data_IF_931344344739
#
_entry.id   IF_931344344739
#
_cell.length_a   1.000
_cell.length_b   1.000
_cell.length_c   1.000
_cell.angle_alpha   90.00
_cell.angle_beta   90.00
_cell.angle_gamma   90.00
#
_symmetry.space_group_name_H-M   'P 1'
#
loop_
_entity.id
_entity.type
_entity.pdbx_description
1 polymer ?
#
# COMPACT_ATOMS: atom_id res chain seq x y z
N UNK A 1 19.23 5.71 -34.84
CA UNK A 1 17.96 5.83 -34.07
C UNK A 1 18.00 5.49 -32.83
N UNK A 2 17.44 6.44 -32.19
CA UNK A 2 17.63 6.60 -30.98
C UNK A 2 17.19 5.36 -30.15
N UNK A 3 17.69 4.58 -29.24
CA UNK A 3 17.24 3.26 -28.20
C UNK A 3 16.19 3.73 -27.93
N UNK A 4 14.92 2.98 -28.09
CA UNK A 4 13.78 2.97 -27.46
C UNK A 4 13.64 2.61 -26.44
N UNK A 5 13.30 4.27 -25.15
CA UNK A 5 13.36 3.97 -24.17
C UNK A 5 12.47 2.28 -23.29
N UNK A 6 13.58 1.90 -22.89
CA UNK A 6 12.29 1.09 -22.21
C UNK A 6 12.18 1.28 -20.92
N UNK A 7 10.93 1.84 -20.27
CA UNK A 7 11.27 1.72 -18.58
C UNK A 7 11.35 0.70 -18.20
N UNK A 8 12.33 0.74 -17.21
CA UNK A 8 12.83 -0.10 -16.00
C UNK A 8 11.15 -0.76 -15.44
N UNK A 9 10.69 -1.42 -15.70
CA UNK A 9 10.27 -2.42 -14.21
C UNK A 9 10.76 -1.85 -13.16
N UNK A 10 9.56 -1.27 -11.96
CA UNK A 10 9.69 -1.15 -10.69
C UNK A 10 10.12 -2.52 -10.34
N UNK A 11 10.92 -2.51 -8.93
CA UNK A 11 11.34 -3.67 -8.40
C UNK A 11 9.80 -4.38 -7.94
N UNK A 12 10.44 -5.18 -7.47
CA UNK A 12 8.55 -6.10 -6.76
C UNK A 12 8.56 -5.54 -5.71
N UNK A 13 9.69 -4.96 -4.45
CA UNK A 13 9.07 -3.90 -3.20
C UNK A 13 8.88 -3.23 -3.31
N UNK A 14 8.80 -2.33 -4.65
CA UNK A 14 8.44 -0.74 -4.77
C UNK A 14 6.56 -0.89 -5.53
N UNK A 15 6.68 -2.74 -6.12
CA UNK A 15 5.27 -3.33 -6.66
C UNK A 15 4.20 -2.82 -5.29
N UNK A 16 5.16 -4.08 -4.44
CA UNK A 16 3.99 -4.42 -2.85
C UNK A 16 3.65 -2.79 -2.08
N UNK A 17 4.99 -2.34 -1.80
CA UNK A 17 4.44 -0.62 -1.45
C UNK A 17 3.49 0.05 -2.66
N UNK A 18 3.36 0.26 -3.61
CA UNK A 18 2.60 1.14 -4.22
C UNK A 18 0.98 0.15 -3.85
N UNK A 19 1.05 -1.07 -4.18
CA UNK A 19 -0.06 -1.51 -3.88
C UNK A 19 -0.62 -1.23 -2.18
N UNK A 20 -0.05 -1.41 -1.43
CA UNK A 20 0.23 -1.35 -0.29
C UNK A 20 -0.66 0.32 0.37
N UNK A 21 -0.18 1.68 -0.42
CA UNK A 21 -0.04 2.69 0.00
C UNK A 21 -1.47 2.80 -0.67
N UNK A 22 -2.18 2.47 -1.92
CA UNK A 22 -2.91 2.60 -2.32
C UNK A 22 -4.54 2.26 -1.48
N UNK A 23 -4.29 0.95 -0.97
CA UNK A 23 -5.30 0.31 -0.15
C UNK A 23 -5.15 1.34 1.50
N UNK A 24 -4.42 1.59 1.70
CA UNK A 24 -4.40 1.88 3.03
C UNK A 24 -4.99 3.53 2.60
N UNK A 25 -4.67 4.11 1.74
CA UNK A 25 -5.45 5.73 1.47
C UNK A 25 -6.78 5.37 1.20
N UNK A 26 -7.15 4.52 0.67
CA UNK A 26 -8.78 4.03 0.46
C UNK A 26 -9.04 3.82 1.62
N UNK A 27 -9.00 2.67 2.50
CA UNK A 27 -9.29 2.77 3.93
C UNK A 27 -9.12 3.80 4.36
N UNK A 28 -8.06 4.84 5.09
CA UNK A 28 -8.30 6.26 5.49
C UNK A 28 -9.39 7.02 4.71
N UNK A 29 -9.65 7.08 3.69
CA UNK A 29 -10.92 8.10 3.43
C UNK A 29 -11.96 7.43 3.59
N UNK A 30 -12.22 6.24 3.73
CA UNK A 30 -13.39 5.93 4.16
C UNK A 30 -13.94 5.47 5.51
N UNK A 31 -12.40 5.94 6.36
CA UNK A 31 -12.80 6.26 7.60
C UNK A 31 -13.07 7.82 8.30
N UNK A 32 -12.65 8.80 7.06
CA UNK A 32 -12.77 10.16 7.34
C UNK A 32 -13.89 10.28 6.82
N UNK A 33 -15.01 9.58 5.76
CA UNK A 33 -15.99 9.53 5.72
C UNK A 33 -17.03 8.82 6.26
N UNK A 34 -16.12 8.20 7.40
CA UNK A 34 -17.61 7.36 8.88
C UNK A 34 -17.68 6.32 8.39
N UNK A 35 -17.68 5.56 7.00
CA UNK A 35 -18.30 4.18 6.76
C UNK A 35 -17.67 3.15 7.15
N UNK A 36 -16.51 3.68 7.93
CA UNK A 36 -15.33 2.20 8.85
C UNK A 36 -15.22 2.95 10.31
N UNK A 37 -15.11 2.26 10.99
CA UNK A 37 -14.23 2.71 12.19
C UNK A 37 -13.15 2.91 12.43
N UNK A 38 -12.23 3.64 13.64
CA UNK A 38 -10.84 3.89 13.52
C UNK A 38 -10.28 2.83 13.62
N UNK A 39 -11.03 1.94 14.92
CA UNK A 39 -10.51 0.66 15.09
C UNK A 39 -10.24 -0.45 13.90
N UNK A 40 -11.15 -0.73 13.06
CA UNK A 40 -10.98 -1.40 12.01
C UNK A 40 -10.68 -1.04 10.74
N UNK A 41 -10.05 0.19 10.55
CA UNK A 41 -8.81 0.90 9.84
C UNK A 41 -8.10 0.60 10.48
N UNK A 42 -7.39 0.60 11.56
CA UNK A 42 -6.49 0.14 12.03
C UNK A 42 -6.15 -1.19 11.73
N UNK A 43 -7.23 -2.49 12.13
CA UNK A 43 -6.74 -3.33 11.84
C UNK A 43 -6.86 -4.06 10.11
N UNK A 44 -7.89 -3.47 9.79
CA UNK A 44 -7.32 -3.68 8.20
C UNK A 44 -5.67 -3.41 8.04
N UNK A 45 -5.10 -2.30 8.13
CA UNK A 45 -4.18 -1.85 7.74
C UNK A 45 -2.59 -2.46 8.17
N UNK A 46 -3.05 -2.94 9.36
CA UNK A 46 -1.77 -4.34 9.77
C UNK A 46 -2.02 -5.59 8.87
N UNK A 47 -3.00 -5.72 8.63
CA UNK A 47 -3.55 -6.76 7.85
C UNK A 47 -3.18 -6.65 5.99
N UNK A 48 -2.94 -5.50 5.67
CA UNK A 48 -2.88 -5.34 4.58
C UNK A 48 -1.15 -4.70 4.16
N UNK A 49 -0.52 -4.54 5.36
CA UNK A 49 0.71 -4.23 5.79
C UNK A 49 1.35 -5.88 5.60
N UNK A 50 1.24 -6.78 6.29
CA UNK A 50 1.76 -7.81 6.01
C UNK A 50 1.50 -8.40 4.59
N UNK A 51 0.27 -8.37 4.28
CA UNK A 51 -0.09 -9.16 3.09
C UNK A 51 1.09 -8.57 2.17
N UNK A 52 1.19 -7.61 2.09
CA UNK A 52 1.88 -7.07 1.46
C UNK A 52 3.74 -6.93 1.50
N UNK A 53 3.95 -7.72 2.96
CA UNK A 53 5.05 -7.72 3.05
C UNK A 53 5.63 -6.02 3.56
N UNK A 54 4.81 -4.67 3.73
CA UNK A 54 5.55 -3.36 4.28
C UNK A 54 5.45 -3.36 5.48
N UNK A 55 5.40 -4.27 6.28
CA UNK A 55 5.38 -4.27 8.01
C UNK A 55 6.91 -4.57 8.18
N UNK A 56 7.65 -3.94 8.14
CA UNK A 56 9.29 -3.96 9.13
C UNK A 56 9.19 -4.14 10.15
N UNK A 57 8.32 -4.62 10.85
CA UNK A 57 8.17 -4.56 12.56
C UNK A 57 9.50 -4.91 12.86
N UNK A 58 10.75 -3.99 12.59
CA UNK A 58 11.89 -4.45 13.56
C UNK A 58 11.14 -3.59 15.00
N UNK A 59 10.56 -3.99 15.84
CA UNK A 59 10.95 -3.72 17.02
C UNK A 59 12.09 -4.46 17.95
#
# INVERSE_FOLDING_TARGET
MDPAFTPALPGEKVIKEIKYFVLFSTLKKLMEQGKITAEYCQQANVAIAEKYGVSELSI
#
